data_IF_964199761366
#
_entry.id   IF_964199761366
#
_cell.length_a   1.000
_cell.length_b   1.000
_cell.length_c   1.000
_cell.angle_alpha   90.00
_cell.angle_beta   90.00
_cell.angle_gamma   90.00
#
_symmetry.space_group_name_H-M   'P 1'
#
loop_
_entity.id
_entity.type
_entity.pdbx_description
1 polymer ?
#
# COMPACT_ATOMS: atom_id res chain seq x y z
N UNK A 1 -11.78 -1.16 67.90
CA UNK A 1 -10.70 0.05 67.50
C UNK A 1 -11.28 0.46 66.32
N UNK A 2 -11.97 1.61 66.32
CA UNK A 2 -11.71 3.35 66.86
C UNK A 2 -10.31 3.49 65.37
N UNK A 3 -10.27 4.32 64.48
CA UNK A 3 -11.59 5.79 64.31
C UNK A 3 -11.74 5.25 62.06
N UNK A 4 -12.77 6.40 61.84
CA UNK A 4 -13.59 6.91 61.90
C UNK A 4 -12.62 8.50 61.55
N UNK A 5 -12.78 8.61 60.04
CA UNK A 5 -13.67 9.96 59.90
C UNK A 5 -13.99 10.38 58.01
N UNK A 6 -15.11 10.46 57.85
CA UNK A 6 -15.63 10.02 56.56
C UNK A 6 -16.30 12.10 56.10
N UNK A 7 -16.98 12.31 55.53
CA UNK A 7 -16.74 13.26 54.61
C UNK A 7 -17.54 14.43 54.06
N UNK A 8 -17.52 15.28 53.17
CA UNK A 8 -18.20 16.46 52.62
C UNK A 8 -17.77 17.27 51.43
N UNK A 9 -18.69 18.56 50.77
CA UNK A 9 -19.77 18.66 50.32
C UNK A 9 -19.63 19.04 48.87
N UNK A 10 -20.70 18.53 48.02
CA UNK A 10 -21.41 19.16 46.71
C UNK A 10 -21.98 20.85 47.16
N UNK A 11 -22.07 21.68 47.01
CA UNK A 11 -23.13 23.39 46.80
C UNK A 11 -22.70 23.83 45.02
N UNK A 12 -23.89 23.37 44.52
CA UNK A 12 -24.11 24.82 43.14
C UNK A 12 -25.12 26.05 43.96
N UNK A 13 -24.77 26.65 43.01
CA UNK A 13 -25.66 28.08 42.81
C UNK A 13 -26.50 28.46 41.91
N UNK A 14 -27.09 28.83 42.15
CA UNK A 14 -28.31 29.50 40.99
C UNK A 14 -28.07 30.94 40.01
N UNK A 15 -28.42 30.90 38.96
CA UNK A 15 -28.46 32.41 38.44
C UNK A 15 -29.08 33.35 38.85
N UNK A 16 -28.89 34.77 39.18
CA UNK A 16 -29.72 35.69 39.62
C UNK A 16 -29.59 37.09 38.64
N UNK A 17 -30.22 37.39 38.47
CA UNK A 17 -30.39 39.13 37.43
C UNK A 17 -29.99 40.45 38.38
N UNK A 18 -29.40 41.36 38.13
CA UNK A 18 -29.81 42.44 38.20
C UNK A 18 -28.37 43.71 37.84
N UNK A 19 -28.62 44.77 37.53
CA UNK A 19 -27.85 45.77 38.00
C UNK A 19 -26.57 46.10 37.37
N UNK A 20 -26.86 46.90 36.12
CA UNK A 20 -26.00 48.20 35.72
C UNK A 20 -24.80 48.96 36.43
N UNK A 21 -23.30 49.03 36.03
CA UNK A 21 -22.19 50.38 36.78
C UNK A 21 -21.08 50.11 35.90
N UNK A 22 -21.60 51.77 34.99
CA UNK A 22 -20.59 52.37 34.53
C UNK A 22 -19.46 52.80 35.19
N UNK A 23 -18.02 52.08 35.01
CA UNK A 23 -16.81 52.59 35.37
C UNK A 23 -15.97 52.01 34.82
N UNK A 24 -15.08 52.75 33.80
CA UNK A 24 -13.13 53.18 33.69
C UNK A 24 -13.04 52.07 33.35
N UNK A 25 -12.30 51.94 32.46
CA UNK A 25 -10.69 51.96 32.07
C UNK A 25 -10.02 50.67 32.15
N UNK A 26 -10.13 49.42 31.45
CA UNK A 26 -8.55 48.31 31.49
C UNK A 26 -8.51 48.06 30.20
N UNK A 27 -7.56 48.01 29.27
CA UNK A 27 -7.15 47.42 28.14
C UNK A 27 -6.56 46.08 28.05
N UNK A 28 -7.89 45.10 28.43
CA UNK A 28 -7.08 43.85 28.56
C UNK A 28 -6.80 43.62 26.87
N UNK A 29 -5.38 43.38 27.26
CA UNK A 29 -4.33 43.35 25.77
C UNK A 29 -4.56 41.40 26.18
N UNK A 30 -5.64 40.84 25.16
CA UNK A 30 -5.47 39.67 24.89
C UNK A 30 -4.45 39.08 24.64
N UNK A 31 -3.72 38.46 25.37
CA UNK A 31 -2.23 37.67 24.96
C UNK A 31 -2.26 36.91 23.78
N UNK A 32 -1.96 37.69 22.44
CA UNK A 32 -1.48 37.06 21.54
C UNK A 32 -0.64 36.00 21.46
N UNK A 33 -0.98 34.63 21.99
CA UNK A 33 -0.61 33.38 21.52
C UNK A 33 -0.38 33.18 20.15
N UNK A 34 1.03 33.42 20.29
CA UNK A 34 1.77 33.40 18.49
C UNK A 34 1.22 31.94 19.05
N UNK A 35 0.45 30.65 18.19
CA UNK A 35 0.68 29.90 18.21
C UNK A 35 1.74 29.18 17.08
N UNK A 36 3.18 29.76 17.21
CA UNK A 36 3.77 29.08 16.54
C UNK A 36 3.92 27.60 16.35
N UNK A 37 3.54 27.01 15.72
CA UNK A 37 3.86 25.65 15.35
C UNK A 37 5.02 25.43 15.00
N UNK A 38 5.61 25.10 16.03
CA UNK A 38 7.18 24.59 16.02
C UNK A 38 7.35 23.37 16.04
N UNK A 39 7.03 22.36 14.82
CA UNK A 39 8.28 21.78 13.87
C UNK A 39 7.67 21.99 12.47
N UNK A 40 8.37 22.93 11.78
CA UNK A 40 8.78 22.19 10.22
C UNK A 40 10.14 21.02 10.61
N UNK A 41 9.70 20.22 10.73
CA UNK A 41 10.61 19.01 10.16
C UNK A 41 12.41 19.64 9.75
N UNK A 42 12.85 18.40 10.52
CA UNK A 42 14.33 19.06 10.10
C UNK A 42 14.50 17.85 9.64
N UNK A 43 15.39 17.12 9.02
CA UNK A 43 15.56 18.27 7.91
C UNK A 43 14.17 18.40 6.69
N UNK A 44 14.31 19.40 5.76
CA UNK A 44 12.82 19.77 5.55
C UNK A 44 12.04 18.96 4.65
N UNK A 45 10.78 18.76 4.30
CA UNK A 45 10.08 18.13 3.67
C UNK A 45 10.83 17.84 2.15
N UNK A 46 10.80 19.54 1.63
CA UNK A 46 11.73 19.09 0.16
C UNK A 46 13.11 18.81 0.04
N UNK A 47 13.61 19.05 1.10
CA UNK A 47 15.21 18.20 0.81
C UNK A 47 14.85 16.89 1.27
N UNK A 48 14.30 16.22 2.37
CA UNK A 48 13.62 14.81 1.71
C UNK A 48 13.68 14.18 0.50
N UNK A 49 12.70 14.71 -0.29
CA UNK A 49 12.29 14.33 -1.31
C UNK A 49 13.52 14.48 -2.16
N UNK A 50 14.26 15.91 -2.39
CA UNK A 50 15.39 15.62 -3.45
C UNK A 50 16.23 14.59 -3.03
N UNK A 51 17.03 14.17 -1.91
CA UNK A 51 17.33 13.45 -1.11
C UNK A 51 16.86 11.89 -1.93
N UNK A 52 15.79 11.98 -1.66
CA UNK A 52 15.09 10.42 -1.95
C UNK A 52 15.07 10.07 -3.60
N UNK A 53 14.79 11.57 -4.38
CA UNK A 53 14.94 11.06 -5.82
C UNK A 53 16.41 10.76 -6.21
N UNK A 54 17.58 11.98 -5.76
CA UNK A 54 19.05 11.97 -5.66
C UNK A 54 19.54 9.93 -5.27
N UNK A 55 18.85 10.11 -4.61
CA UNK A 55 19.18 8.24 -4.06
C UNK A 55 18.93 7.36 -5.26
N UNK A 56 17.51 7.57 -5.67
CA UNK A 56 16.64 7.06 -6.86
C UNK A 56 17.86 6.84 -8.24
N UNK A 57 17.98 8.30 -8.48
CA UNK A 57 19.09 8.30 -9.65
C UNK A 57 20.25 7.91 -9.73
N UNK A 58 21.41 7.97 -8.42
CA UNK A 58 22.77 7.15 -8.44
C UNK A 58 22.52 5.48 -8.69
N UNK A 59 21.53 5.09 -8.17
CA UNK A 59 21.01 3.97 -8.48
C UNK A 59 21.03 3.33 -9.67
N UNK A 60 21.01 3.95 -10.59
CA UNK A 60 21.40 3.91 -12.46
C UNK A 60 23.16 4.08 -12.41
N UNK A 61 23.55 4.64 -11.88
CA UNK A 61 24.69 4.32 -11.76
C UNK A 61 25.52 3.26 -11.06
N UNK A 62 25.03 3.08 -9.74
CA UNK A 62 26.09 1.91 -9.35
C UNK A 62 25.45 0.77 -9.67
N UNK A 63 24.23 0.37 -10.27
CA UNK A 63 23.87 -0.62 -10.68
C UNK A 63 24.51 -1.26 -12.27
N UNK A 64 25.36 -1.95 -12.49
CA UNK A 64 25.89 -2.83 -13.37
C UNK A 64 25.07 -3.38 -14.52
N UNK A 65 23.92 -3.77 -14.15
CA UNK A 65 22.63 -4.63 -14.48
C UNK A 65 21.88 -3.05 -15.34
N UNK A 66 22.18 -2.33 -14.83
CA UNK A 66 21.32 -0.78 -15.40
C UNK A 66 22.27 0.10 -16.45
N UNK A 67 23.17 0.14 -15.87
CA UNK A 67 24.66 0.47 -16.87
C UNK A 67 24.74 -0.07 -17.92
N UNK A 68 25.08 -1.04 -18.11
CA UNK A 68 24.57 -2.19 -19.38
C UNK A 68 24.42 -1.95 -20.07
N UNK A 69 22.76 -1.98 -20.18
CA UNK A 69 21.36 -2.17 -20.85
C UNK A 69 20.71 -1.06 -20.91
N UNK A 70 20.75 -0.50 -22.37
CA UNK A 70 20.21 1.28 -22.93
C UNK A 70 18.84 1.48 -22.55
N UNK A 71 17.81 0.19 -22.31
CA UNK A 71 16.70 0.24 -22.00
C UNK A 71 16.31 0.46 -20.81
N UNK A 72 17.09 -0.56 -19.67
CA UNK A 72 16.70 0.07 -18.13
C UNK A 72 17.42 1.50 -17.82
N UNK A 73 18.73 1.80 -18.63
CA UNK A 73 19.23 3.46 -18.54
C UNK A 73 18.21 4.67 -18.79
N UNK A 74 17.59 4.53 -19.75
CA UNK A 74 16.37 5.06 -20.37
C UNK A 74 15.06 5.25 -19.37
N UNK A 75 14.92 3.99 -18.90
CA UNK A 75 13.46 4.08 -18.22
C UNK A 75 14.06 4.93 -16.87
N UNK A 76 15.13 4.33 -16.18
CA UNK A 76 15.24 5.03 -14.62
C UNK A 76 15.49 6.70 -14.98
N UNK A 77 15.92 7.16 -16.40
CA UNK A 77 16.09 8.38 -16.45
C UNK A 77 14.60 8.96 -16.50
N UNK A 78 13.96 8.66 -17.21
CA UNK A 78 12.30 8.91 -17.55
C UNK A 78 11.68 9.27 -15.79
N UNK A 79 11.68 8.07 -15.22
CA UNK A 79 11.35 7.87 -13.83
C UNK A 79 11.59 8.89 -13.02
N UNK A 80 13.37 9.25 -13.16
CA UNK A 80 13.53 10.85 -12.43
C UNK A 80 13.39 11.67 -12.69
N UNK A 81 13.10 11.88 -14.10
CA UNK A 81 12.63 13.03 -14.74
C UNK A 81 10.96 13.41 -14.33
N UNK A 82 10.33 12.27 -14.50
CA UNK A 82 8.79 12.29 -14.30
C UNK A 82 8.91 12.60 -12.41
N UNK A 83 9.52 12.13 -11.39
CA UNK A 83 8.80 12.46 -10.21
C UNK A 83 9.75 13.76 -9.98
N UNK A 84 11.03 14.27 -10.70
CA UNK A 84 11.69 15.84 -10.91
C UNK A 84 10.30 16.53 -11.04
N UNK A 85 9.23 16.61 -12.03
CA UNK A 85 8.51 17.13 -12.55
C UNK A 85 7.38 17.34 -11.48
N UNK A 86 7.27 16.09 -11.46
CA UNK A 86 6.13 15.76 -9.96
C UNK A 86 6.36 16.66 -9.04
N UNK A 87 7.78 16.85 -8.27
CA UNK A 87 8.13 17.59 -7.44
C UNK A 87 7.87 19.09 -7.56
N UNK A 88 8.46 19.19 -8.51
CA UNK A 88 7.93 21.08 -9.08
C UNK A 88 6.98 21.51 -9.30
N UNK A 89 5.72 20.36 -9.34
CA UNK A 89 4.70 21.01 -9.76
C UNK A 89 4.07 20.80 -8.48
N UNK A 90 4.10 19.85 -7.35
CA UNK A 90 4.25 19.99 -5.50
C UNK A 90 4.26 21.23 -5.31
N UNK A 91 5.57 21.55 -5.35
CA UNK A 91 6.43 23.13 -4.69
C UNK A 91 6.00 24.32 -5.20
N UNK A 92 5.55 24.55 -7.27
CA UNK A 92 4.68 25.72 -7.24
C UNK A 92 3.52 25.63 -6.68
N UNK A 93 2.74 24.72 -6.37
CA UNK A 93 1.43 24.74 -5.97
C UNK A 93 1.59 24.90 -4.23
N UNK A 94 2.02 24.36 -3.62
CA UNK A 94 2.94 24.57 -2.34
C UNK A 94 2.92 26.22 -1.84
N UNK A 95 3.77 26.59 -2.68
CA UNK A 95 4.21 28.44 -2.72
C UNK A 95 2.55 28.93 -2.67
N UNK A 96 2.07 28.98 -3.72
CA UNK A 96 1.09 29.37 -4.44
C UNK A 96 0.00 29.28 -3.17
N UNK A 97 -0.20 28.48 -2.79
CA UNK A 97 -1.34 27.74 -1.59
C UNK A 97 -0.71 27.89 -0.08
N UNK A 98 0.06 28.51 0.22
CA UNK A 98 1.09 28.94 1.79
C UNK A 98 0.85 27.58 2.69
N UNK A 99 0.71 26.23 2.24
CA UNK A 99 0.57 24.95 2.53
C UNK A 99 2.14 24.71 3.56
N UNK A 100 1.86 23.97 4.07
CA UNK A 100 2.76 23.50 5.24
C UNK A 100 3.50 21.76 4.67
N UNK A 101 4.42 21.86 4.24
CA UNK A 101 4.70 19.83 3.72
C UNK A 101 5.38 19.38 5.17
N UNK A 102 4.84 18.46 5.79
CA UNK A 102 5.05 17.49 6.91
C UNK A 102 5.30 16.44 6.44
N UNK A 103 5.85 15.46 7.22
CA UNK A 103 6.23 13.64 7.34
C UNK A 103 6.03 13.48 9.08
N UNK A 104 5.43 12.16 9.04
CA UNK A 104 6.03 11.56 10.74
C UNK A 104 6.00 10.03 10.41
N UNK A 105 6.86 9.69 11.32
CA UNK A 105 7.45 8.33 11.06
C UNK A 105 6.56 7.49 12.32
N UNK A 106 5.40 6.65 11.49
CA UNK A 106 4.56 5.76 11.86
C UNK A 106 4.35 4.79 11.62
N UNK A 107 5.30 3.75 11.74
CA UNK A 107 5.56 2.52 10.87
C UNK A 107 4.23 1.42 11.42
N UNK A 108 3.68 0.90 11.20
CA UNK A 108 2.62 -0.47 11.32
C UNK A 108 3.53 -1.81 11.60
N UNK A 109 2.89 -2.49 12.79
CA UNK A 109 3.04 -4.22 12.65
C UNK A 109 2.72 -4.65 11.30
N UNK A 110 1.99 -4.56 10.89
CA UNK A 110 1.38 -5.29 9.43
C UNK A 110 2.58 -5.21 8.58
N UNK A 111 3.07 -3.78 8.21
CA UNK A 111 3.71 -4.09 7.37
C UNK A 111 4.89 -4.45 7.49
N UNK A 112 5.74 -4.72 8.93
CA UNK A 112 6.97 -5.26 9.11
C UNK A 112 6.57 -6.77 9.36
N UNK A 113 5.61 -7.42 9.19
CA UNK A 113 5.01 -9.02 9.02
C UNK A 113 5.28 -9.21 8.11
N UNK A 114 4.49 -8.51 6.89
CA UNK A 114 4.76 -8.50 5.96
C UNK A 114 5.96 -8.82 5.23
N UNK A 115 6.82 -7.39 5.46
CA UNK A 115 8.20 -7.68 5.29
C UNK A 115 8.95 -8.98 5.36
N UNK A 116 8.63 -9.30 6.11
CA UNK A 116 9.47 -10.50 7.10
C UNK A 116 9.13 -11.75 6.37
N UNK A 117 7.44 -12.12 6.15
CA UNK A 117 7.33 -13.32 5.54
C UNK A 117 7.31 -13.42 4.08
N UNK A 118 7.61 -12.10 3.26
CA UNK A 118 8.00 -12.05 1.99
C UNK A 118 9.09 -12.28 1.79
N UNK A 119 10.27 -11.66 2.62
CA UNK A 119 11.42 -11.82 2.72
C UNK A 119 12.29 -13.32 2.88
N UNK A 120 11.19 -14.33 3.62
CA UNK A 120 11.55 -15.54 3.90
C UNK A 120 11.20 -15.96 2.87
N UNK A 121 10.17 -16.16 1.64
CA UNK A 121 9.51 -16.26 0.44
C UNK A 121 11.15 -16.39 -0.66
N UNK A 122 11.29 -14.98 -0.67
CA UNK A 122 12.47 -14.72 -1.20
C UNK A 122 13.84 -15.26 -1.30
N UNK A 123 14.35 -15.20 0.18
CA UNK A 123 15.07 -15.87 0.61
C UNK A 123 15.42 -17.76 0.05
N UNK A 124 13.90 -18.29 0.58
CA UNK A 124 14.07 -19.80 0.11
C UNK A 124 13.94 -19.47 -1.64
N UNK A 125 13.16 -19.27 -2.67
CA UNK A 125 13.04 -19.14 -3.49
C UNK A 125 14.27 -18.71 -4.29
N UNK A 126 15.15 -17.58 -3.86
CA UNK A 126 16.27 -17.39 -4.20
C UNK A 126 17.66 -18.13 -4.23
N UNK A 127 17.10 -18.95 -3.14
CA UNK A 127 18.25 -20.31 -2.59
C UNK A 127 18.46 -21.50 -3.54
N UNK A 128 16.91 -21.53 -4.73
CA UNK A 128 17.12 -22.49 -5.55
C UNK A 128 17.14 -21.84 -7.02
N UNK A 129 17.09 -20.14 -7.49
CA UNK A 129 17.15 -20.06 -8.65
C UNK A 129 17.11 -18.55 -7.93
N UNK A 130 18.80 -18.74 -8.34
CA UNK A 130 19.70 -17.48 -7.86
C UNK A 130 19.73 -16.10 -9.20
N UNK A 131 18.39 -15.99 -10.04
CA UNK A 131 18.19 -14.93 -10.74
C UNK A 131 17.18 -14.14 -9.48
N UNK A 132 16.83 -14.58 -8.57
CA UNK A 132 16.30 -13.74 -7.79
C UNK A 132 17.26 -12.91 -7.16
N UNK A 133 18.35 -13.33 -6.51
CA UNK A 133 19.14 -12.39 -5.93
C UNK A 133 20.01 -11.66 -6.95
N UNK A 134 20.29 -11.69 -8.50
CA UNK A 134 20.87 -10.66 -9.20
C UNK A 134 19.75 -10.15 -9.88
N UNK A 135 18.72 -9.94 -9.59
CA UNK A 135 17.12 -8.82 -9.52
C UNK A 135 17.48 -8.10 -8.15
N UNK A 136 18.16 -8.09 -7.32
CA UNK A 136 17.51 -7.39 -6.40
C UNK A 136 18.07 -5.91 -6.28
N UNK A 137 18.99 -5.69 -7.22
CA UNK A 137 19.30 -4.20 -7.23
C UNK A 137 18.32 -3.98 -7.99
N UNK A 138 17.45 -4.33 -8.69
CA UNK A 138 16.59 -4.14 -9.44
C UNK A 138 15.40 -3.53 -8.27
N UNK A 139 14.99 -4.37 -7.72
CA UNK A 139 13.77 -4.27 -6.48
C UNK A 139 13.97 -3.48 -5.39
N UNK A 140 15.54 -3.01 -5.46
CA UNK A 140 16.15 -2.12 -4.12
C UNK A 140 15.80 -0.76 -5.32
N UNK A 141 15.74 -0.39 -6.35
CA UNK A 141 15.09 0.51 -7.16
C UNK A 141 13.90 0.91 -7.47
N UNK A 142 12.65 -0.06 -7.54
CA UNK A 142 11.82 -0.42 -7.03
C UNK A 142 11.23 0.20 -5.59
N UNK A 143 11.71 -0.07 -4.98
CA UNK A 143 11.51 0.28 -3.29
C UNK A 143 11.93 1.80 -3.20
N UNK A 144 13.12 2.08 -3.75
CA UNK A 144 13.23 3.81 -3.33
C UNK A 144 12.08 4.69 -4.46
N UNK A 145 12.01 4.38 -5.35
CA UNK A 145 10.96 4.46 -5.93
C UNK A 145 9.87 4.72 -5.54
N UNK A 146 8.99 3.76 -5.21
CA UNK A 146 7.96 3.85 -4.26
C UNK A 146 8.25 4.50 -3.26
N UNK A 147 9.04 4.94 -2.31
CA UNK A 147 9.23 5.66 -1.32
C UNK A 147 8.77 7.31 -1.86
N UNK A 148 9.87 7.31 -3.08
CA UNK A 148 9.72 8.84 -3.83
C UNK A 148 8.63 9.31 -3.89
N UNK A 149 7.86 8.09 -4.57
CA UNK A 149 6.51 8.76 -5.50
C UNK A 149 4.90 8.47 -4.54
N UNK A 150 5.58 7.81 -2.87
CA UNK A 150 4.38 7.74 -2.58
C UNK A 150 4.14 9.01 -1.24
N UNK A 151 5.63 9.29 -1.29
CA UNK A 151 6.23 10.74 -0.52
C UNK A 151 5.16 11.94 -1.19
N UNK A 152 5.51 11.73 -2.61
CA UNK A 152 5.05 13.13 -3.85
C UNK A 152 3.40 13.27 -3.51
N UNK A 153 2.76 12.12 -3.72
CA UNK A 153 1.58 11.56 -3.65
C UNK A 153 1.02 11.71 -2.43
N UNK A 154 1.18 11.60 -1.58
CA UNK A 154 1.18 11.65 0.23
C UNK A 154 0.74 13.45 0.47
N UNK A 155 1.81 13.71 0.20
CA UNK A 155 2.27 14.98 0.22
C UNK A 155 0.75 16.07 -1.23
N UNK A 156 0.96 15.53 -2.28
CA UNK A 156 -0.22 16.43 -2.97
C UNK A 156 -1.53 16.75 -2.96
N UNK A 157 -2.06 15.30 -1.66
CA UNK A 157 -3.38 14.62 -1.64
C UNK A 157 -3.16 15.64 -0.53
N UNK A 158 -2.82 15.11 1.19
CA UNK A 158 -3.01 15.70 2.11
C UNK A 158 -1.52 16.64 2.66
N UNK A 159 -0.75 17.15 1.88
CA UNK A 159 0.49 17.34 2.57
C UNK A 159 1.15 17.22 3.80
N UNK A 160 0.80 16.01 3.97
CA UNK A 160 1.39 15.13 5.26
C UNK A 160 1.78 13.68 4.74
N UNK A 161 2.74 13.35 4.81
CA UNK A 161 3.89 11.71 4.66
C UNK A 161 3.76 10.99 5.48
N UNK A 162 3.00 9.78 5.42
CA UNK A 162 2.99 9.14 6.50
C UNK A 162 4.53 8.02 6.52
N UNK A 163 5.87 8.51 7.05
CA UNK A 163 6.53 7.36 6.73
C UNK A 163 7.00 6.07 7.74
N UNK A 164 7.13 4.91 6.97
CA UNK A 164 7.03 3.80 7.10
C UNK A 164 7.05 3.18 6.25
N UNK A 165 7.00 1.17 6.53
CA UNK A 165 7.13 0.21 5.88
C UNK A 165 6.44 -0.10 4.72
N UNK A 166 5.61 0.85 4.49
CA UNK A 166 4.21 0.53 3.50
C UNK A 166 4.87 0.44 2.24
N UNK A 167 5.70 0.84 1.57
CA UNK A 167 6.24 0.74 0.01
C UNK A 167 6.68 -0.96 0.01
N UNK A 168 7.46 -1.49 1.05
CA UNK A 168 7.94 -2.65 0.81
C UNK A 168 7.05 -3.88 0.87
N UNK A 169 6.20 -4.23 1.51
CA UNK A 169 5.30 -5.11 0.70
C UNK A 169 4.47 -5.22 -0.18
N UNK A 170 4.22 -3.82 -0.62
CA UNK A 170 3.54 -3.46 -2.28
C UNK A 170 4.66 -4.32 -2.80
N UNK A 171 5.98 -3.39 -3.02
CA UNK A 171 7.10 -3.82 -4.38
C UNK A 171 7.12 -5.27 -4.29
N UNK A 172 7.78 -6.17 -2.87
CA UNK A 172 8.05 -7.53 -3.08
C UNK A 172 6.72 -7.58 -3.24
N UNK A 173 5.24 -8.00 -2.96
CA UNK A 173 4.33 -8.69 -3.29
C UNK A 173 4.30 -8.57 -4.84
N UNK A 174 4.08 -7.42 -5.40
CA UNK A 174 3.91 -7.59 -6.91
C UNK A 174 5.27 -8.07 -7.92
N UNK A 175 6.06 -8.15 -7.47
CA UNK A 175 7.65 -8.90 -7.79
C UNK A 175 7.59 -10.48 -7.09
N UNK A 176 6.21 -10.58 -6.86
CA UNK A 176 6.57 -12.19 -6.15
C UNK A 176 5.72 -12.98 -7.55
N UNK A 177 4.73 -11.88 -8.07
CA UNK A 177 3.84 -12.76 -9.56
C UNK A 177 4.45 -12.23 -10.92
N UNK A 178 5.44 -10.84 -10.75
CA UNK A 178 5.37 -10.59 -12.46
C UNK A 178 6.46 -9.56 -12.36
N UNK A 179 7.88 -10.21 -13.32
CA UNK A 179 8.50 -9.24 -13.57
C UNK A 179 8.52 -8.82 -14.93
N UNK A 180 8.53 -7.56 -15.21
CA UNK A 180 8.88 -6.90 -16.65
C UNK A 180 10.22 -7.25 -17.49
N UNK A 181 10.67 -8.19 -18.51
CA UNK A 181 12.06 -7.81 -19.33
C UNK A 181 12.76 -7.08 -19.35
N UNK A 182 13.90 -6.55 -19.21
CA UNK A 182 14.54 -5.23 -19.09
C UNK A 182 14.14 -4.46 -20.44
N UNK A 183 14.08 -4.84 -21.32
CA UNK A 183 13.67 -3.56 -22.81
C UNK A 183 11.80 -3.10 -21.76
N UNK A 184 11.16 -3.76 -21.33
CA UNK A 184 10.21 -3.56 -20.69
C UNK A 184 10.01 -2.95 -19.13
N UNK A 185 10.76 -2.98 -19.19
CA UNK A 185 10.87 -2.50 -17.54
C UNK A 185 10.49 -1.31 -16.71
N UNK A 186 9.57 -0.03 -17.90
CA UNK A 186 9.01 0.94 -17.41
C UNK A 186 7.87 0.49 -16.92
N UNK A 187 7.30 -0.30 -17.37
CA UNK A 187 5.70 -1.25 -17.04
C UNK A 187 6.17 -1.36 -15.64
N UNK A 188 7.17 -1.72 -15.05
CA UNK A 188 7.41 -2.12 -13.78
C UNK A 188 7.21 -1.18 -12.78
N UNK A 189 7.95 -0.09 -13.18
CA UNK A 189 7.43 1.06 -12.17
C UNK A 189 6.12 1.90 -12.55
N UNK A 190 5.95 1.89 -13.36
CA UNK A 190 4.15 1.88 -14.11
C UNK A 190 3.25 1.16 -13.29
N UNK A 191 3.57 -0.13 -12.91
CA UNK A 191 2.91 -1.13 -11.85
C UNK A 191 3.07 -1.05 -10.41
N UNK A 192 4.22 -0.13 -10.06
CA UNK A 192 4.16 -0.07 -9.11
C UNK A 192 3.61 1.64 -8.75
N UNK A 193 3.56 2.71 -9.60
CA UNK A 193 2.79 3.67 -9.15
C UNK A 193 1.36 3.33 -9.25
N UNK A 194 0.88 2.02 -10.57
CA UNK A 194 -0.90 2.52 -10.08
C UNK A 194 -1.01 1.92 -8.78
N UNK A 195 -0.10 1.05 -8.21
CA UNK A 195 -0.83 0.12 -6.62
C UNK A 195 -0.49 1.52 -6.33
N UNK A 196 0.27 2.35 -6.15
CA UNK A 196 0.25 3.94 -4.78
C UNK A 196 -0.49 4.73 -5.45
N UNK A 197 -0.99 4.86 -6.33
CA UNK A 197 -2.27 5.67 -6.56
C UNK A 197 -3.12 5.44 -6.58
N UNK A 198 -3.70 3.57 -6.62
CA UNK A 198 -4.28 2.97 -6.27
C UNK A 198 -4.66 3.03 -4.47
N UNK A 199 -3.63 2.73 -3.73
CA UNK A 199 -3.52 2.80 -2.56
C UNK A 199 -4.00 4.41 -1.52
N UNK A 200 -3.29 5.39 -2.49
CA UNK A 200 -3.66 7.00 -2.04
C UNK A 200 -5.25 7.54 -2.63
N UNK A 201 -5.61 6.84 -3.74
CA UNK A 201 -7.04 7.74 -3.85
C UNK A 201 -7.95 6.74 -4.19
N UNK A 202 -7.70 5.41 -4.20
CA UNK A 202 -8.72 4.69 -3.77
C UNK A 202 -9.19 4.21 -2.62
N UNK A 203 -9.70 5.05 -1.95
CA UNK A 203 -9.83 4.44 -0.17
C UNK A 203 -11.54 4.97 0.01
N UNK A 204 -11.56 4.49 1.31
CA UNK A 204 -12.73 5.01 1.69
C UNK A 204 -12.87 5.18 3.52
N UNK A 205 -13.74 5.72 3.70
CA UNK A 205 -13.81 5.95 5.08
C UNK A 205 -14.54 4.60 6.33
N UNK A 206 -13.73 4.33 6.86
CA UNK A 206 -13.90 2.87 7.65
C UNK A 206 -13.80 3.71 9.47
N UNK A 207 -14.94 3.35 10.30
CA UNK A 207 -14.49 3.98 11.80
C UNK A 207 -13.65 5.42 11.67
N UNK A 208 -14.83 6.54 10.73
CA UNK A 208 -13.76 7.72 10.92
C UNK A 208 -12.14 7.80 10.33
N UNK A 209 -11.78 6.60 10.23
CA UNK A 209 -10.62 6.67 8.97
C UNK A 209 -10.44 6.51 8.13
N UNK A 210 -9.54 6.66 7.07
CA UNK A 210 -9.33 7.06 5.66
C UNK A 210 -8.81 5.07 5.44
N UNK A 211 -9.17 4.55 4.93
CA UNK A 211 -8.14 3.24 4.27
C UNK A 211 -8.40 2.70 3.17
N UNK A 212 -7.67 2.35 2.12
CA UNK A 212 -7.44 1.49 1.10
C UNK A 212 -8.79 0.96 0.95
N UNK A 213 -9.01 0.49 -0.09
CA UNK A 213 -10.54 -0.17 -0.34
C UNK A 213 -9.74 -1.56 -1.05
N UNK A 214 -8.29 -1.39 -1.67
CA UNK A 214 -8.36 -2.75 -2.51
C UNK A 214 -6.85 -2.90 -2.04
N UNK A 215 -6.39 -4.07 -2.01
CA UNK A 215 -4.82 -4.28 -2.01
C UNK A 215 -3.93 -3.49 -2.73
N UNK A 216 -3.06 -3.09 -2.62
CA UNK A 216 -2.58 -1.74 -3.30
C UNK A 216 -1.80 -2.68 -4.63
N UNK A 217 -1.25 -3.74 -4.25
CA UNK A 217 -0.58 -4.42 -5.00
C UNK A 217 -1.33 -5.96 -5.94
N UNK A 218 -2.23 -6.20 -5.52
CA UNK A 218 -3.19 -7.13 -5.85
C UNK A 218 -3.93 -6.21 -6.53
N UNK A 219 -4.27 -5.17 -6.77
CA UNK A 219 -5.44 -4.44 -7.79
C UNK A 219 -4.02 -3.74 -8.78
N UNK A 220 -3.06 -3.08 -8.51
CA UNK A 220 -1.92 -3.12 -9.94
C UNK A 220 -2.02 -4.71 -10.79
N UNK A 221 -1.14 -5.41 -9.91
CA UNK A 221 -1.40 -6.73 -10.51
C UNK A 221 -2.58 -7.10 -11.69
N UNK A 222 -3.95 -7.09 -10.90
CA UNK A 222 -5.08 -7.19 -11.80
C UNK A 222 -5.06 -6.29 -13.09
N UNK A 223 -4.85 -4.94 -12.68
CA UNK A 223 -4.70 -4.07 -14.31
C UNK A 223 -3.57 -4.57 -15.10
N UNK A 224 -2.56 -5.01 -14.70
CA UNK A 224 -1.66 -5.17 -15.83
C UNK A 224 -1.74 -6.80 -16.20
N UNK A 225 -1.90 -7.65 -15.49
CA UNK A 225 -2.34 -9.10 -15.37
C UNK A 225 -3.60 -8.98 -16.55
N UNK A 226 -4.79 -8.70 -16.75
CA UNK A 226 -5.69 -8.56 -17.48
C UNK A 226 -5.13 -7.57 -18.86
N UNK A 227 -4.49 -6.78 -18.59
CA UNK A 227 -3.96 -5.82 -19.94
C UNK A 227 -2.95 -6.81 -20.69
N UNK A 228 -2.27 -7.50 -20.13
CA UNK A 228 -1.39 -8.30 -20.66
C UNK A 228 -1.94 -9.39 -21.28
N UNK A 229 -2.81 -10.28 -20.87
CA UNK A 229 -3.99 -11.48 -21.51
C UNK A 229 -4.69 -10.72 -22.38
N UNK A 230 -5.46 -9.94 -22.74
CA UNK A 230 -6.48 -8.93 -23.65
C UNK A 230 -5.25 -8.65 -24.49
N UNK A 231 -4.05 -8.54 -24.73
CA UNK A 231 -3.32 -7.85 -25.49
C UNK A 231 -2.25 -9.26 -26.22
N UNK A 232 -2.55 -10.29 -25.76
CA UNK A 232 -2.07 -10.99 -26.25
C UNK A 232 -0.22 -11.07 -25.94
N UNK A 233 -0.01 -9.63 -24.68
CA UNK A 233 1.28 -9.44 -24.33
C UNK A 233 2.48 -9.75 -23.48
N UNK A 234 1.51 -11.34 -23.34
CA UNK A 234 2.36 -11.99 -21.70
C UNK A 234 3.72 -12.16 -22.12
N UNK A 235 4.39 -12.26 -23.29
CA UNK A 235 5.64 -12.72 -23.86
C UNK A 235 6.75 -11.50 -23.07
N UNK A 236 6.34 -10.62 -22.77
CA UNK A 236 7.12 -9.17 -22.55
C UNK A 236 7.25 -9.68 -20.88
N UNK A 237 6.81 -10.37 -20.25
CA UNK A 237 7.08 -10.84 -18.76
C UNK A 237 7.85 -11.89 -18.68
N UNK A 238 8.48 -12.23 -17.36
CA UNK A 238 9.00 -13.03 -16.74
C UNK A 238 8.09 -14.13 -16.05
N UNK A 239 7.18 -13.59 -16.17
CA UNK A 239 6.22 -14.34 -15.12
C UNK A 239 5.58 -15.86 -15.38
N UNK A 240 5.96 -16.36 -16.86
CA UNK A 240 6.01 -17.36 -17.01
C UNK A 240 7.39 -18.42 -16.30
N UNK A 241 8.36 -18.06 -16.20
CA UNK A 241 9.66 -18.28 -15.78
C UNK A 241 10.03 -18.38 -13.95
N UNK A 242 9.04 -17.16 -13.49
CA UNK A 242 8.40 -16.61 -12.16
C UNK A 242 7.46 -18.29 -11.74
N UNK A 243 6.86 -18.20 -12.51
CA UNK A 243 5.71 -19.68 -12.22
C UNK A 243 6.42 -20.96 -12.05
N UNK A 244 7.31 -21.40 -12.97
CA UNK A 244 8.14 -22.19 -12.99
C UNK A 244 8.95 -22.53 -11.82
N UNK A 245 9.85 -21.34 -11.38
CA UNK A 245 11.20 -21.35 -10.78
C UNK A 245 10.71 -21.44 -9.08
N UNK A 246 9.35 -20.84 -9.04
CA UNK A 246 8.48 -21.13 -8.08
C UNK A 246 8.61 -22.32 -7.23
N UNK A 247 8.72 -23.35 -7.89
CA UNK A 247 8.26 -24.88 -7.63
C UNK A 247 9.60 -25.95 -7.53
N UNK A 248 11.04 -25.09 -7.94
CA UNK A 248 12.32 -25.32 -7.54
C UNK A 248 12.20 -25.93 -6.19
N UNK A 249 12.14 -25.33 -4.76
CA UNK A 249 12.34 -25.92 -3.70
C UNK A 249 11.33 -26.59 -3.49
N UNK A 250 11.75 -28.03 -2.88
CA UNK A 250 11.00 -28.97 -2.79
C UNK A 250 9.90 -29.02 -1.27
N UNK A 251 9.91 -27.79 -0.77
CA UNK A 251 8.83 -27.65 0.26
C UNK A 251 7.98 -26.29 0.26
N UNK A 252 8.31 -25.46 -1.06
CA UNK A 252 7.92 -24.75 -1.31
C UNK A 252 6.35 -24.45 -0.65
N UNK A 253 5.55 -25.72 -0.78
CA UNK A 253 4.02 -25.19 -0.18
C UNK A 253 3.98 -25.03 1.01
N UNK A 254 5.02 -26.21 2.16
CA UNK A 254 4.95 -26.26 3.19
C UNK A 254 5.47 -24.18 4.04
N UNK A 255 6.70 -24.18 3.38
CA UNK A 255 6.73 -23.03 3.52
C UNK A 255 6.07 -21.80 2.97
N UNK A 256 5.29 -21.54 1.93
CA UNK A 256 4.28 -21.00 1.99
C UNK A 256 2.99 -20.63 3.02
N UNK A 257 2.34 -22.00 3.37
CA UNK A 257 1.86 -22.23 4.66
C UNK A 257 2.10 -21.89 5.84
N UNK A 258 3.42 -22.29 5.76
CA UNK A 258 3.79 -21.89 7.28
C UNK A 258 4.02 -19.92 7.45
N UNK A 259 4.67 -19.31 6.40
CA UNK A 259 4.49 -18.20 6.63
C UNK A 259 3.32 -17.75 6.33
N UNK A 260 2.43 -17.92 5.82
CA UNK A 260 0.70 -17.54 5.49
C UNK A 260 0.25 -18.04 6.82
N UNK A 261 0.54 -19.30 7.92
CA UNK A 261 -0.36 -19.16 8.89
C UNK A 261 0.29 -18.21 10.27
N UNK A 262 1.37 -17.87 9.77
CA UNK A 262 1.51 -16.42 10.75
C UNK A 262 0.92 -15.48 10.55
N UNK A 263 0.96 -15.24 9.24
CA UNK A 263 -0.04 -14.15 8.81
C UNK A 263 -1.71 -14.09 9.40
N UNK A 264 -2.19 -15.51 9.30
CA UNK A 264 -3.27 -16.21 9.85
C UNK A 264 -3.55 -15.63 11.35
N UNK A 265 -2.89 -15.75 12.19
CA UNK A 265 -2.73 -16.07 13.71
C UNK A 265 -2.86 -14.73 14.03
N UNK A 266 -2.06 -13.91 13.40
CA UNK A 266 -1.67 -12.34 13.60
C UNK A 266 -2.48 -11.33 13.40
N UNK A 267 -3.61 -11.77 12.47
CA UNK A 267 -4.40 -10.92 11.65
C UNK A 267 -5.97 -11.49 11.86
N UNK A 268 -6.13 -12.59 11.97
CA UNK A 268 -7.54 -13.69 12.00
C UNK A 268 -8.04 -13.34 10.43
N UNK A 269 -7.05 -13.68 9.58
CA UNK A 269 -7.71 -13.74 8.40
C UNK A 269 -8.04 -15.23 7.41
N UNK A 270 -7.46 -16.47 8.90
CA UNK A 270 -7.82 -17.79 8.26
C UNK A 270 -9.34 -17.77 7.34
N UNK A 271 -10.57 -17.67 7.68
CA UNK A 271 -11.64 -17.68 6.97
C UNK A 271 -11.69 -17.30 5.43
N UNK A 272 -10.81 -16.21 5.31
CA UNK A 272 -10.91 -15.77 3.56
C UNK A 272 -9.88 -16.53 2.90
N UNK A 273 -8.88 -17.09 3.57
CA UNK A 273 -7.88 -17.88 2.96
C UNK A 273 -8.48 -19.17 2.69
N UNK A 274 -9.29 -19.83 3.75
CA UNK A 274 -9.83 -21.07 4.02
C UNK A 274 -11.14 -21.07 2.37
N UNK A 275 -11.64 -20.28 2.47
CA UNK A 275 -12.95 -19.42 1.84
C UNK A 275 -12.25 -19.43 0.25
N UNK A 276 -11.38 -18.95 -0.25
CA UNK A 276 -10.70 -18.96 -1.13
C UNK A 276 -10.14 -19.83 -1.86
N UNK A 277 -9.30 -21.03 -1.25
CA UNK A 277 -8.77 -22.04 -1.70
C UNK A 277 -9.55 -23.14 -1.62
N UNK A 278 -10.79 -23.29 -1.17
CA UNK A 278 -12.04 -23.91 -1.16
C UNK A 278 -13.09 -23.97 -2.31
N UNK A 279 -12.75 -22.58 -3.10
CA UNK A 279 -13.70 -21.85 -4.02
C UNK A 279 -12.71 -22.33 -5.23
N UNK A 280 -11.38 -22.34 -5.17
CA UNK A 280 -10.16 -22.82 -6.12
C UNK A 280 -10.39 -24.34 -6.49
N UNK A 281 -10.41 -24.99 -5.21
CA UNK A 281 -10.48 -26.76 -5.42
C UNK A 281 -11.92 -26.85 -5.81
N UNK A 282 -12.73 -26.13 -5.24
CA UNK A 282 -14.06 -27.21 -5.88
C UNK A 282 -14.51 -26.18 -7.47
N UNK A 283 -13.51 -25.23 -8.12
CA UNK A 283 -13.63 -24.97 -9.35
C UNK A 283 -12.64 -26.05 -10.36
N UNK A 284 -11.69 -26.26 -9.68
CA UNK A 284 -10.69 -26.79 -10.06
C UNK A 284 -11.68 -28.55 -10.69
N UNK A 285 -12.22 -28.90 -9.05
CA UNK A 285 -13.57 -30.33 -9.65
C UNK A 285 -14.09 -30.32 -10.40
N UNK A 286 -14.70 -29.56 -10.82
CA UNK A 286 -16.56 -28.89 -11.55
C UNK A 286 -15.46 -28.83 -12.72
N UNK A 287 -14.51 -28.18 -12.93
CA UNK A 287 -13.69 -27.97 -14.44
C UNK A 287 -13.31 -29.24 -14.71
N UNK A 288 -12.66 -30.30 -14.31
CA UNK A 288 -12.39 -31.78 -13.90
C UNK A 288 -13.15 -32.70 -14.51
N UNK A 289 -14.65 -32.49 -14.01
CA UNK A 289 -15.67 -33.44 -14.01
C UNK A 289 -16.29 -32.51 -15.41
N UNK A 290 -16.22 -31.81 -15.62
CA UNK A 290 -17.39 -31.12 -17.17
C UNK A 290 -16.17 -31.50 -18.44
N UNK A 291 -14.88 -31.12 -18.41
CA UNK A 291 -14.02 -31.35 -19.22
C UNK A 291 -13.53 -33.03 -19.56
N UNK A 292 -13.32 -33.31 -18.42
CA UNK A 292 -12.38 -34.68 -18.35
C UNK A 292 -10.89 -34.43 -18.29
N UNK A 293 -10.73 -32.97 -18.14
CA UNK A 293 -9.11 -32.22 -17.96
C UNK A 293 -9.27 -31.44 -16.67
N UNK A 294 -7.71 -31.48 -16.10
CA UNK A 294 -7.53 -30.29 -15.19
C UNK A 294 -7.91 -29.13 -15.68
N UNK A 295 -8.49 -28.10 -14.56
CA UNK A 295 -7.53 -26.66 -14.71
C UNK A 295 -6.74 -26.30 -15.09
N UNK A 296 -5.53 -27.03 -14.58
CA UNK A 296 -4.19 -26.38 -14.13
C UNK A 296 -3.59 -27.74 -14.68
N UNK A 297 -2.41 -27.16 -15.00
CA UNK A 297 -1.60 -28.68 -15.86
C UNK A 297 -0.88 -29.40 -14.76
N UNK A 298 -0.25 -28.47 -13.86
CA UNK A 298 0.77 -29.24 -12.76
C UNK A 298 0.40 -29.57 -11.88
N UNK A 299 -0.49 -28.99 -10.85
CA UNK A 299 -1.08 -29.39 -9.67
C UNK A 299 -2.46 -29.26 -9.47
N UNK A 300 -3.71 -29.10 -8.67
CA UNK A 300 -4.95 -28.73 -8.17
C UNK A 300 -4.70 -27.41 -7.81
N UNK A 301 -3.88 -26.50 -6.85
CA UNK A 301 -3.49 -25.28 -6.62
C UNK A 301 -2.10 -24.81 -7.09
N UNK A 302 -1.67 -24.54 -8.22
CA UNK A 302 -0.46 -23.60 -8.77
C UNK A 302 0.08 -23.31 -7.59
N UNK A 303 1.23 -23.17 -7.00
CA UNK A 303 1.89 -22.46 -6.03
C UNK A 303 1.87 -21.12 -6.39
N UNK A 304 2.02 -20.04 -7.34
CA UNK A 304 2.02 -18.72 -7.28
C UNK A 304 0.12 -18.42 -6.62
N UNK A 305 -0.44 -19.18 -7.12
CA UNK A 305 -2.51 -19.08 -6.73
C UNK A 305 -2.31 -19.21 -5.16
N UNK A 306 -1.46 -20.37 -4.53
CA UNK A 306 -1.72 -20.69 -3.12
C UNK A 306 -0.45 -19.81 -2.36
N UNK A 307 0.38 -19.01 -2.96
CA UNK A 307 0.94 -17.46 -2.70
C UNK A 307 0.24 -16.54 -2.60
N UNK A 308 -0.84 -16.45 -3.68
CA UNK A 308 -1.85 -15.09 -3.82
C UNK A 308 -2.59 -15.49 -2.68
N UNK A 309 -3.38 -16.85 -1.80
CA UNK A 309 -4.41 -17.05 -1.25
C UNK A 309 -3.75 -17.00 0.37
N UNK A 310 -2.59 -16.95 -0.01
CA UNK A 310 -2.18 -16.97 1.71
C UNK A 310 -1.44 -15.15 2.25
N UNK A 311 -0.41 -14.96 1.35
CA UNK A 311 -0.21 -13.43 1.62
C UNK A 311 -0.62 -12.29 0.33
N UNK A 312 -0.95 -12.53 -0.41
CA UNK A 312 -2.00 -11.43 -1.37
C UNK A 312 -3.25 -10.73 -0.65
N UNK A 313 -4.16 -11.83 -0.67
CA UNK A 313 -5.61 -11.46 -0.34
C UNK A 313 -6.03 -11.25 0.87
N UNK A 314 -5.13 -12.02 1.69
CA UNK A 314 -5.34 -11.54 3.33
C UNK A 314 -4.37 -10.11 4.04
N UNK A 315 -4.95 -9.08 3.05
CA UNK A 315 -4.51 -8.06 3.79
C UNK A 315 -5.48 -7.74 4.94
N UNK A 316 -5.08 -7.38 5.83
CA UNK A 316 -5.85 -6.93 6.80
C UNK A 316 -6.18 -5.76 7.00
N UNK A 317 -5.96 -4.69 6.15
CA UNK A 317 -6.56 -3.87 5.90
C UNK A 317 -7.84 -3.63 4.91
N UNK A 318 -8.09 -4.52 4.18
CA UNK A 318 -8.84 -4.63 2.96
C UNK A 318 -9.57 -5.84 3.62
N UNK A 319 -9.61 -6.82 4.76
CA UNK A 319 -10.58 -7.68 5.11
C UNK A 319 -11.87 -7.13 5.97
N UNK A 320 -12.53 -8.18 5.74
CA UNK A 320 -14.17 -8.05 6.49
C UNK A 320 -13.37 -8.18 7.86
N UNK A 321 -14.84 -7.82 8.66
CA UNK A 321 -14.23 -7.94 10.32
C UNK A 321 -15.25 -9.02 10.98
N UNK A 322 -16.16 -9.44 10.31
CA UNK A 322 -17.39 -10.27 10.71
C UNK A 322 -16.69 -11.83 9.98
N UNK A 323 -17.33 -12.55 10.68
CA UNK A 323 -16.76 -14.08 10.26
C UNK A 323 -17.92 -14.94 8.96
N UNK A 324 -18.93 -13.88 9.00
CA UNK A 324 -19.91 -13.98 7.86
C UNK A 324 -19.29 -13.37 6.83
N UNK A 325 -18.50 -12.48 7.15
CA UNK A 325 -18.54 -11.03 5.81
C UNK A 325 -16.98 -11.69 5.06
N UNK A 326 -16.47 -12.56 5.77
CA UNK A 326 -15.03 -13.47 5.51
C UNK A 326 -15.17 -14.62 4.63
N UNK A 327 -16.30 -15.21 4.95
CA UNK A 327 -16.82 -16.57 4.64
C UNK A 327 -17.21 -15.88 3.49
N UNK A 328 -18.57 -15.07 3.34
CA UNK A 328 -19.84 -15.07 2.41
C UNK A 328 -18.92 -13.61 1.92
N UNK A 329 -17.54 -13.45 1.21
CA UNK A 329 -17.60 -12.43 -0.38
C UNK A 329 -18.52 -12.34 -1.21
N UNK A 330 -20.05 -12.11 -0.68
CA UNK A 330 -20.98 -12.48 -1.76
C UNK A 330 -22.26 -11.16 -1.31
N UNK A 331 -22.72 -10.83 -0.10
CA UNK A 331 -23.88 -10.13 0.23
C UNK A 331 -23.32 -9.31 1.85
N UNK A 332 -23.01 -8.47 2.00
CA UNK A 332 -24.21 -6.95 1.79
C UNK A 332 -23.70 -5.60 1.97
N UNK A 333 -23.74 -4.41 1.67
CA UNK A 333 -23.28 -3.19 1.58
C UNK A 333 -22.59 -2.99 0.54
N UNK A 334 -21.42 -3.36 -0.36
CA UNK A 334 -20.66 -3.29 -1.55
C UNK A 334 -21.65 -2.71 -2.70
N UNK A 335 -22.74 -3.19 -2.92
CA UNK A 335 -23.31 -2.99 -4.28
C UNK A 335 -24.49 -1.52 -4.53
N UNK A 336 -25.01 -0.85 -2.79
CA UNK A 336 -25.37 0.08 -2.98
C UNK A 336 -24.62 1.19 -2.58
N UNK A 337 -22.85 1.14 -2.07
CA UNK A 337 -22.12 2.62 -1.83
C UNK A 337 -21.55 2.55 -2.62
N UNK A 338 -21.16 1.35 -3.54
CA UNK A 338 -20.03 2.08 -4.78
C UNK A 338 -21.11 3.09 -5.88
N UNK A 339 -21.93 2.31 -6.51
CA UNK A 339 -22.73 3.29 -6.64
C UNK A 339 -23.28 4.81 -6.65
N UNK A 340 -22.95 5.22 -5.25
CA UNK A 340 -23.47 6.25 -4.92
C UNK A 340 -22.12 7.01 -4.63
N UNK A 341 -21.02 6.57 -4.36
CA UNK A 341 -19.15 6.60 -4.23
C UNK A 341 -19.11 7.00 -5.59
N UNK A 342 -19.22 5.99 -6.61
CA UNK A 342 -18.72 6.64 -7.64
C UNK A 342 -19.65 7.49 -8.91
N UNK A 343 -20.91 7.56 -8.49
CA UNK A 343 -22.01 8.49 -9.37
C UNK A 343 -21.41 9.73 -8.48
N UNK A 344 -21.06 10.13 -7.44
CA UNK A 344 -20.52 11.58 -7.10
C UNK A 344 -19.49 12.11 -7.27
N UNK A 345 -18.28 10.63 -7.14
CA UNK A 345 -16.95 10.84 -7.50
C UNK A 345 -16.78 12.03 -9.74
N UNK A 346 -17.31 10.54 -10.24
CA UNK A 346 -17.54 11.22 -11.80
C UNK A 346 -18.22 12.71 -12.21
N UNK A 347 -19.37 12.65 -11.28
CA UNK A 347 -20.09 14.05 -11.23
C UNK A 347 -18.77 15.43 -10.44
N UNK A 348 -17.99 14.76 -9.42
CA UNK A 348 -17.49 16.03 -9.07
C UNK A 348 -15.92 16.03 -9.98
N UNK A 349 -15.70 15.00 -11.08
CA UNK A 349 -14.50 15.60 -11.88
C UNK A 349 -15.11 16.43 -13.31
N UNK A 350 -16.51 15.70 -13.36
CA UNK A 350 -17.24 16.42 -14.74
C UNK A 350 -17.40 18.00 -14.62
N UNK A 351 -17.19 18.63 -13.01
CA UNK A 351 -17.24 19.79 -12.82
C UNK A 351 -16.12 20.38 -12.42
N UNK A 352 -15.13 19.77 -12.98
CA UNK A 352 -13.36 20.50 -12.69
C UNK A 352 -12.71 20.46 -14.52
N UNK A 353 -13.17 20.14 -15.01
CA UNK A 353 -13.23 20.39 -16.13
C UNK A 353 -14.11 20.82 -17.01
#
# INVERSE_FOLDING_TARGET
MLNVCSPNKIVGVKPGVAALGVGSTEKYKIPTRIIISTNPNRPSALAVAYLTIASFATLSVLSQRVRTNPSLLVTFWIAVGSLIVMLLLLRYRVSHKGRVLTYEFAPKKVHYIQLMMQGCVYAYWGWYWREVYRYVPLLVSQIIFAYALDMLLSWWRRGKWVVGLGPFPIVLSTNLFLWFTDEWFFLQFLMIAAALVGKEFVTWTRDGRRVHIFNPSAFALFIFSVSLIAGHATHITRGQEIAFTFAYPPHIYMEIFLVGLVVQALFSVTPITLSAVTVLYGLNVAYSYITGSHQFVDSNLPVLVFLGAHLLVTDPATSPRTNIGRIHLRRALWYRRLRDAWLLSVVRCARLL
#
